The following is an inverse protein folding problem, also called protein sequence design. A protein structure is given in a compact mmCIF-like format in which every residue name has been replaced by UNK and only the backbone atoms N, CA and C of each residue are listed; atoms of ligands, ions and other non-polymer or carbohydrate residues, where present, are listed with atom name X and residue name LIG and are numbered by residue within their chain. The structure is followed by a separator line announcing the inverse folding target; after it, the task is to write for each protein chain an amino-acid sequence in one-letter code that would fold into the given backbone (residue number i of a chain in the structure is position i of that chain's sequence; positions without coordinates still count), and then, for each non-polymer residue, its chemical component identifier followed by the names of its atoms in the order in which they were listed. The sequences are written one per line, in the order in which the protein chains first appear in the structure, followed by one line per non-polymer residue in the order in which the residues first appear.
data_IF_940826798800
#
_entry.id   IF_940826798800
#
_cell.length_a   1.000
_cell.length_b   1.000
_cell.length_c   1.000
_cell.angle_alpha   90.00
_cell.angle_beta   90.00
_cell.angle_gamma   90.00
#
_symmetry.space_group_name_H-M   'P 1'
#
loop_
_entity.id
_entity.type
_entity.pdbx_description
1 polymer ?
#
# COMPACT_ATOMS: atom_id res chain seq x y z
N UNK A 1 22.35 19.80 -17.01
CA UNK A 1 20.54 19.74 -16.49
C UNK A 1 20.51 19.34 -14.95
N UNK A 2 19.96 20.14 -14.32
CA UNK A 2 18.95 19.17 -13.29
C UNK A 2 17.55 19.04 -13.62
N UNK A 3 16.72 17.57 -13.67
CA UNK A 3 15.57 17.61 -13.78
C UNK A 3 14.66 17.93 -13.08
N UNK A 4 15.04 18.27 -11.76
CA UNK A 4 14.43 19.27 -10.39
C UNK A 4 13.65 17.90 -10.00
N UNK A 5 13.69 16.52 -9.94
CA UNK A 5 13.44 15.17 -9.40
C UNK A 5 13.47 15.07 -7.80
N UNK A 6 12.67 15.06 -7.11
CA UNK A 6 12.76 15.37 -5.81
C UNK A 6 12.49 13.47 -4.90
N UNK A 7 11.51 12.98 -5.97
CA UNK A 7 11.16 11.70 -5.22
C UNK A 7 11.24 10.93 -6.65
N UNK A 8 11.38 9.48 -5.80
CA UNK A 8 11.44 8.14 -7.37
C UNK A 8 10.17 7.54 -6.41
N UNK A 9 9.43 6.57 -6.96
CA UNK A 9 8.73 5.88 -6.96
C UNK A 9 9.06 4.53 -7.88
N UNK A 10 9.03 3.90 -7.06
CA UNK A 10 9.65 1.95 -7.50
C UNK A 10 8.07 1.11 -7.48
N UNK A 11 7.89 0.56 -8.51
CA UNK A 11 6.74 0.36 -8.57
C UNK A 11 6.42 -1.16 -9.98
N UNK A 12 6.15 -1.86 -10.29
CA UNK A 12 5.41 -2.28 -11.56
C UNK A 12 4.58 -3.89 -11.69
N UNK A 13 5.39 -4.62 -11.96
CA UNK A 13 4.46 -5.59 -11.38
C UNK A 13 4.62 -5.60 -9.73
N UNK A 14 5.08 -6.82 -9.52
CA UNK A 14 5.80 -7.10 -7.50
C UNK A 14 7.45 -6.69 -8.23
N UNK A 15 7.77 -5.49 -7.55
CA UNK A 15 9.32 -4.88 -7.46
C UNK A 15 10.08 -5.87 -6.53
N UNK A 16 9.61 -6.68 -5.72
CA UNK A 16 10.14 -7.41 -4.72
C UNK A 16 10.47 -9.09 -5.28
N UNK A 17 10.16 -9.11 -6.59
CA UNK A 17 11.15 -10.04 -7.15
C UNK A 17 12.21 -9.68 -8.19
N UNK A 18 12.11 -8.28 -8.05
CA UNK A 18 13.97 -8.09 -9.01
C UNK A 18 14.89 -8.71 -8.13
N UNK A 19 15.60 -9.70 -8.34
CA UNK A 19 17.09 -9.78 -7.99
C UNK A 19 17.91 -8.52 -6.99
N UNK A 20 18.17 -7.92 -8.27
CA UNK A 20 18.93 -6.28 -8.11
C UNK A 20 18.32 -5.36 -7.26
N UNK A 21 17.57 -5.63 -6.64
CA UNK A 21 16.19 -4.53 -6.45
C UNK A 21 17.22 -3.60 -5.55
N UNK A 22 17.79 -3.90 -4.23
CA UNK A 22 18.53 -3.14 -3.21
C UNK A 22 19.81 -2.65 -4.09
N UNK A 23 20.68 -3.22 -4.93
CA UNK A 23 21.60 -2.43 -5.83
C UNK A 23 21.19 -0.94 -6.80
N UNK A 24 20.13 -1.51 -7.03
CA UNK A 24 18.87 -0.11 -7.66
C UNK A 24 19.02 0.55 -6.76
N UNK A 25 18.44 0.54 -5.75
CA UNK A 25 17.91 1.46 -4.55
C UNK A 25 19.10 2.20 -4.21
N UNK A 26 20.04 1.26 -3.80
CA UNK A 26 21.57 1.87 -3.49
C UNK A 26 22.15 3.00 -4.75
N UNK A 27 21.91 2.98 -5.89
CA UNK A 27 22.27 3.51 -6.98
C UNK A 27 21.13 5.13 -7.43
N UNK A 28 20.19 4.85 -6.85
CA UNK A 28 19.50 6.24 -6.85
C UNK A 28 19.56 7.01 -5.37
N UNK A 29 20.02 6.50 -4.30
CA UNK A 29 20.15 6.78 -2.79
C UNK A 29 21.21 8.13 -2.89
N UNK A 30 22.49 8.05 -4.05
CA UNK A 30 23.57 8.69 -3.97
C UNK A 30 22.96 9.72 -4.77
N UNK A 31 21.83 10.22 -4.97
CA UNK A 31 21.13 11.51 -5.95
C UNK A 31 20.20 12.21 -5.14
N UNK A 32 20.46 11.98 -3.77
CA UNK A 32 19.84 12.71 -2.52
C UNK A 32 18.11 13.45 -2.93
N UNK A 33 17.35 12.20 -2.92
CA UNK A 33 16.22 11.89 -3.77
C UNK A 33 15.05 11.20 -2.55
N UNK A 34 14.38 11.35 -2.51
CA UNK A 34 12.93 10.40 -1.37
C UNK A 34 13.07 9.40 -2.45
N UNK A 35 13.01 8.11 -2.14
CA UNK A 35 13.17 7.07 -2.62
C UNK A 35 11.82 6.08 -1.93
N UNK A 36 10.71 5.77 -2.65
CA UNK A 36 9.83 5.00 -2.00
C UNK A 36 9.26 3.97 -2.98
N UNK A 37 9.20 2.68 -2.35
CA UNK A 37 8.89 1.56 -3.02
C UNK A 37 6.85 1.06 -3.16
N UNK A 38 6.21 0.52 -4.25
CA UNK A 38 4.88 0.30 -3.59
C UNK A 38 4.63 -1.30 -4.08
N UNK A 39 4.51 -1.98 -3.11
CA UNK A 39 4.68 -3.89 -3.24
C UNK A 39 3.55 -4.36 -3.00
N UNK A 40 3.53 -5.55 -2.63
CA UNK A 40 2.04 -6.51 -2.40
C UNK A 40 2.82 -7.13 -0.74
N UNK A 41 3.71 -6.39 -0.57
CA UNK A 41 4.25 -6.96 0.45
C UNK A 41 4.55 -8.04 0.41
N UNK A 42 4.86 -9.44 0.06
CA UNK A 42 4.85 -10.44 0.02
C UNK A 42 5.80 -11.49 0.06
N UNK A 43 6.89 -10.62 -0.02
CA UNK A 43 8.57 -10.50 0.30
C UNK A 43 9.16 -9.73 0.99
N UNK A 44 8.32 -8.73 1.28
CA UNK A 44 8.68 -7.62 2.12
C UNK A 44 9.34 -7.97 3.57
N UNK A 45 9.13 -8.81 4.72
CA UNK A 45 9.51 -8.88 5.65
C UNK A 45 10.79 -9.97 5.37
N UNK A 46 11.41 -10.53 4.73
CA UNK A 46 12.93 -11.17 4.05
C UNK A 46 13.92 -9.71 3.65
N UNK A 47 12.81 -8.94 3.21
CA UNK A 47 13.90 -7.72 2.38
C UNK A 47 14.02 -6.64 3.36
N UNK A 48 12.92 -6.20 3.69
CA UNK A 48 12.72 -4.51 4.44
C UNK A 48 13.95 -3.93 4.87
N UNK A 49 14.55 -5.11 5.40
CA UNK A 49 16.08 -4.55 5.90
C UNK A 49 17.05 -4.11 5.22
N UNK A 50 17.40 -4.99 3.95
CA UNK A 50 18.27 -4.71 3.01
C UNK A 50 17.45 -3.71 2.26
N UNK A 51 16.51 -3.27 1.98
CA UNK A 51 15.91 -2.01 1.40
C UNK A 51 16.13 -0.90 1.87
N UNK A 52 16.07 -0.82 3.38
CA UNK A 52 16.06 0.15 3.95
C UNK A 52 17.96 0.67 4.34
N UNK A 53 18.29 -0.32 4.47
CA UNK A 53 20.54 0.12 4.42
C UNK A 53 20.77 0.30 3.32
N UNK A 54 20.01 -0.22 2.03
CA UNK A 54 20.51 0.35 0.43
C UNK A 54 19.32 1.43 0.48
N UNK A 55 19.18 2.18 1.28
CA UNK A 55 18.55 3.45 1.25
C UNK A 55 17.21 4.36 0.77
N UNK A 56 16.29 2.55 0.95
CA UNK A 56 14.98 3.13 1.03
C UNK A 56 14.44 3.93 1.88
N UNK A 57 13.98 4.95 1.66
CA UNK A 57 13.04 5.75 2.70
C UNK A 57 11.72 5.10 3.55
N UNK A 58 10.50 4.83 2.32
CA UNK A 58 9.21 4.65 2.76
C UNK A 58 8.54 3.37 2.06
N UNK A 59 7.23 2.73 2.38
CA UNK A 59 7.06 1.55 1.35
C UNK A 59 5.53 2.39 1.87
N UNK A 60 4.72 1.68 0.49
CA UNK A 60 3.45 1.64 0.07
C UNK A 60 2.35 0.14 -0.20
N UNK A 61 2.12 -0.66 0.78
CA UNK A 61 1.52 -1.71 0.52
C UNK A 61 0.44 -1.51 -0.17
N UNK A 62 -0.23 -2.38 -0.73
CA UNK A 62 -1.09 -2.86 -1.12
C UNK A 62 -1.96 -3.88 -0.73
N UNK A 63 -3.24 -3.32 0.31
CA UNK A 63 -3.98 -4.70 0.84
C UNK A 63 -5.57 -3.75 1.57
N UNK A 64 -6.06 -4.49 0.20
CA UNK A 64 -7.71 -4.37 0.28
C UNK A 64 -8.42 -5.40 0.97
N UNK A 65 -7.94 -5.93 1.67
CA UNK A 65 -8.88 -6.53 2.75
C UNK A 65 -8.23 -7.28 3.51
N UNK A 66 -8.69 -7.65 5.20
CA UNK A 66 -8.46 -8.81 5.81
C UNK A 66 -8.71 -9.87 6.04
N UNK A 67 -9.47 -9.85 5.60
CA UNK A 67 -10.40 -11.53 5.15
C UNK A 67 -10.06 -12.28 4.42
N UNK A 68 -8.90 -13.17 4.24
CA UNK A 68 -7.89 -13.81 3.59
C UNK A 68 -8.66 -14.02 2.39
N UNK A 69 -9.83 -14.64 2.25
CA UNK A 69 -10.43 -15.24 1.26
C UNK A 69 -10.78 -13.90 0.45
N UNK A 70 -11.15 -12.56 0.48
CA UNK A 70 -11.50 -11.53 -0.48
C UNK A 70 -10.16 -11.21 -0.62
N UNK A 71 -8.76 -10.81 -0.07
CA UNK A 71 -7.96 -10.65 -0.28
C UNK A 71 -7.47 -11.47 -1.51
N UNK A 72 -7.39 -12.83 -1.35
CA UNK A 72 -6.75 -13.80 -2.35
C UNK A 72 -7.78 -13.30 -3.61
N UNK A 73 -8.89 -12.64 -4.02
CA UNK A 73 -9.84 -12.53 -4.83
C UNK A 73 -9.37 -11.27 -5.31
N UNK A 74 -9.02 -10.21 -4.29
CA UNK A 74 -9.17 -9.06 -4.70
C UNK A 74 -7.29 -8.78 -5.40
N UNK A 75 -6.16 -9.54 -4.68
CA UNK A 75 -5.03 -9.43 -5.32
C UNK A 75 -4.98 -10.19 -6.17
N UNK A 76 -5.51 -11.53 -6.93
CA UNK A 76 -5.21 -12.20 -7.96
C UNK A 76 -3.61 -12.57 -7.84
N UNK A 77 -3.63 -13.50 -6.38
CA UNK A 77 -2.21 -13.71 -5.98
C UNK A 77 -2.47 -14.47 -4.67
N UNK A 78 -1.67 -15.70 -4.36
CA UNK A 78 -1.36 -16.84 -3.86
C UNK A 78 -1.02 -15.87 -2.32
N UNK A 79 -0.59 -14.86 -2.49
CA UNK A 79 -0.31 -13.94 -0.73
C UNK A 79 -1.32 -14.00 -0.08
N UNK A 80 -0.74 -14.47 1.15
CA UNK A 80 -1.49 -14.29 2.51
C UNK A 80 -1.64 -13.08 3.24
N UNK A 81 -2.53 -12.89 4.20
CA UNK A 81 -2.74 -11.79 5.08
C UNK A 81 -1.69 -11.73 6.11
N UNK A 82 -1.51 -12.82 6.43
CA UNK A 82 -0.73 -12.86 7.12
C UNK A 82 0.88 -12.10 7.07
N UNK A 83 1.45 -13.22 5.80
CA UNK A 83 2.77 -12.50 5.17
C UNK A 83 2.80 -10.93 4.74
N UNK A 84 1.38 -10.70 4.71
CA UNK A 84 1.55 -8.90 4.06
C UNK A 84 2.06 -7.96 5.37
N UNK A 85 0.84 -8.40 6.44
CA UNK A 85 0.89 -7.76 7.79
C UNK A 85 2.05 -8.17 8.62
N UNK A 86 2.86 -9.22 8.40
CA UNK A 86 4.05 -8.80 8.68
C UNK A 86 5.34 -8.49 8.06
N UNK A 87 4.98 -8.37 6.88
CA UNK A 87 6.14 -7.40 5.73
C UNK A 87 5.77 -6.14 6.39
N UNK A 88 4.61 -5.37 6.71
CA UNK A 88 3.89 -3.77 7.43
C UNK A 88 4.54 -4.01 9.10
N UNK A 89 4.71 -4.75 9.65
CA UNK A 89 5.74 -4.97 11.17
C UNK A 89 7.01 -4.86 10.78
N UNK A 90 7.55 -5.68 9.68
CA UNK A 90 8.83 -5.48 9.76
C UNK A 90 9.40 -4.30 9.10
N UNK A 91 8.82 -3.51 8.34
CA UNK A 91 8.51 -2.19 7.57
C UNK A 91 8.41 -1.14 8.35
N UNK A 92 7.92 -1.43 9.79
CA UNK A 92 7.84 -0.43 10.66
C UNK A 92 9.37 -0.69 11.66
N UNK A 93 9.64 -1.77 11.88
CA UNK A 93 10.84 -2.25 12.92
C UNK A 93 12.18 -1.97 12.57
N UNK A 94 12.08 -1.68 10.86
CA UNK A 94 13.66 -1.43 10.59
C UNK A 94 12.98 0.38 10.09
N UNK A 95 12.43 0.92 10.55
CA UNK A 95 12.14 2.65 10.25
C UNK A 95 11.81 3.16 8.96
N UNK A 96 10.92 1.88 7.56
CA UNK A 96 10.64 2.34 6.83
C UNK A 96 9.49 2.99 6.52
N UNK A 97 9.33 4.66 7.20
CA UNK A 97 8.23 5.22 7.41
C UNK A 97 8.14 6.79 6.69
N UNK A 98 6.89 7.21 6.52
CA UNK A 98 5.91 6.06 6.69
C UNK A 98 5.64 4.94 6.47
N UNK A 99 5.23 4.43 6.59
CA UNK A 99 3.85 3.16 6.20
C UNK A 99 2.73 3.29 5.50
N UNK A 100 2.85 3.27 4.20
CA UNK A 100 0.98 3.49 3.74
C UNK A 100 0.44 2.16 3.45
N UNK A 101 -0.88 2.14 3.40
CA UNK A 101 -1.46 1.01 2.87
C UNK A 101 -2.58 1.93 2.08
N UNK A 102 -2.46 0.68 0.66
CA UNK A 102 -3.49 1.59 -0.42
C UNK A 102 -4.43 0.52 -0.26
N UNK A 103 -5.62 0.64 -0.17
CA UNK A 103 -6.66 -0.19 -0.58
C UNK A 103 -7.82 0.10 -1.09
N UNK A 104 -8.13 -0.62 -2.45
CA UNK A 104 -8.89 0.07 -3.48
C UNK A 104 -10.40 -0.76 -3.65
N UNK A 105 -11.16 0.23 -2.93
CA UNK A 105 -12.88 0.07 -2.19
C UNK A 105 -13.72 -0.17 -3.89
N UNK A 106 -14.20 -1.28 -4.03
CA UNK A 106 -15.08 -1.80 -5.17
C UNK A 106 -16.46 -1.88 -4.50
N UNK A 107 -17.43 -1.37 -4.49
CA UNK A 107 -19.09 -1.90 -4.45
C UNK A 107 -19.37 -3.10 -4.39
N UNK A 108 -19.90 -3.19 -3.14
CA UNK A 108 -20.18 -5.58 -3.58
C UNK A 108 -19.53 -6.08 -2.68
N UNK A 109 -17.99 -5.91 -2.68
CA UNK A 109 -16.86 -6.54 -2.56
C UNK A 109 -16.27 -6.05 -1.25
N UNK A 110 -15.41 -5.15 -1.18
CA UNK A 110 -15.11 -4.95 0.36
C UNK A 110 -15.44 -3.90 0.77
N UNK A 111 -16.87 -3.13 1.11
CA UNK A 111 -17.24 -1.97 1.48
C UNK A 111 -17.08 -2.15 3.17
N UNK A 112 -17.30 -3.38 3.70
CA UNK A 112 -17.33 -3.94 4.72
C UNK A 112 -15.60 -3.81 5.43
N UNK A 113 -14.43 -4.01 4.68
CA UNK A 113 -13.14 -4.37 4.88
C UNK A 113 -12.62 -2.63 5.50
N UNK A 114 -13.31 -1.63 4.68
CA UNK A 114 -12.88 -0.40 5.17
C UNK A 114 -12.97 -0.03 6.76
N UNK A 115 -13.84 -0.37 7.47
CA UNK A 115 -13.96 -0.20 9.03
C UNK A 115 -12.74 -0.98 9.44
N UNK A 116 -12.84 -2.19 9.22
CA UNK A 116 -11.82 -3.43 9.54
C UNK A 116 -10.68 -3.09 9.64
N UNK A 117 -9.90 -2.05 8.02
CA UNK A 117 -8.63 -1.90 8.46
C UNK A 117 -8.50 -0.63 9.35
N UNK A 118 -9.52 0.42 9.59
CA UNK A 118 -9.04 1.70 10.28
C UNK A 118 -8.75 1.00 11.32
N UNK A 119 -9.78 0.31 12.22
CA UNK A 119 -9.88 -0.58 13.21
C UNK A 119 -8.33 -1.16 13.80
N UNK A 120 -8.26 -1.76 12.88
CA UNK A 120 -6.67 -2.81 12.85
C UNK A 120 -5.71 -1.59 12.97
N UNK A 121 -5.54 -0.27 11.97
CA UNK A 121 -4.51 0.39 12.19
C UNK A 121 -4.41 1.63 12.84
N UNK A 122 -5.46 2.13 13.50
CA UNK A 122 -5.85 3.41 14.56
C UNK A 122 -5.01 3.73 15.17
N UNK A 123 -4.03 2.50 15.49
CA UNK A 123 -3.46 2.90 17.21
C UNK A 123 -2.04 2.63 16.52
N UNK A 124 -1.73 2.64 15.57
CA UNK A 124 -0.22 2.75 14.91
C UNK A 124 0.15 3.75 14.10
N UNK A 125 1.67 3.82 13.47
CA UNK A 125 1.86 4.62 12.47
C UNK A 125 1.55 4.50 11.32
N UNK A 126 0.80 3.50 10.90
CA UNK A 126 0.35 3.13 9.38
C UNK A 126 -0.45 4.38 8.69
N UNK A 127 -0.35 4.94 7.83
CA UNK A 127 -1.53 5.70 6.97
C UNK A 127 -1.86 4.59 5.98
N UNK A 128 -3.41 4.40 6.66
CA UNK A 128 -4.68 3.66 5.28
C UNK A 128 -5.01 4.82 4.49
N UNK A 129 -4.94 4.37 2.87
CA UNK A 129 -5.68 5.20 2.17
C UNK A 129 -6.13 4.41 1.18
N UNK A 130 -7.87 4.72 1.19
CA UNK A 130 -8.72 4.36 0.83
C UNK A 130 -8.48 4.84 -1.19
N UNK A 131 -8.77 4.36 -1.97
CA UNK A 131 -8.62 4.49 -3.31
C UNK A 131 -10.26 4.00 -4.06
N UNK A 132 -10.45 4.82 -4.66
CA UNK A 132 -12.23 4.45 -5.24
C UNK A 132 -11.79 3.61 -6.42
N UNK A 133 -12.27 2.55 -6.84
CA UNK A 133 -12.11 1.87 -7.72
C UNK A 133 -12.12 2.35 -9.15
N UNK A 134 -11.18 1.92 -10.23
CA UNK A 134 -11.16 2.97 -11.48
C UNK A 134 -11.03 2.27 -12.50
N UNK A 135 -11.03 2.66 -13.51
CA UNK A 135 -10.50 1.87 -15.06
C UNK A 135 -9.16 1.39 -14.89
N UNK A 136 -8.88 0.73 -15.12
CA UNK A 136 -7.54 0.20 -15.54
C UNK A 136 -7.46 -0.36 -16.91
N UNK A 137 -8.07 -0.19 -17.87
CA UNK A 137 -8.73 -0.63 -18.92
C UNK A 137 -9.24 -1.70 -19.19
N UNK A 138 -8.89 -2.40 -20.57
CA UNK A 138 -9.87 -3.87 -20.58
C UNK A 138 -9.50 -5.31 -19.76
N UNK A 139 -8.61 -5.16 -18.76
CA UNK A 139 -8.00 -6.46 -18.07
C UNK A 139 -9.05 -6.43 -16.67
N UNK A 140 -10.22 -5.69 -15.95
CA UNK A 140 -10.96 -5.57 -15.08
C UNK A 140 -12.24 -5.26 -15.44
N UNK A 141 -12.62 -5.14 -16.09
CA UNK A 141 -14.21 -5.17 -16.45
C UNK A 141 -15.10 -3.93 -15.85
N UNK A 142 -14.32 -3.11 -15.32
CA UNK A 142 -14.89 -1.90 -15.30
C UNK A 142 -16.25 -1.09 -15.31
N UNK A 143 -17.00 -1.09 -14.41
CA UNK A 143 -18.26 -0.53 -14.20
C UNK A 143 -18.46 0.71 -13.38
N UNK A 144 -18.91 1.50 -13.95
CA UNK A 144 -19.30 3.47 -12.78
C UNK A 144 -20.29 2.46 -11.44
N UNK A 145 -21.10 1.77 -11.97
CA UNK A 145 -21.97 0.58 -10.63
C UNK A 145 -20.99 0.25 -9.34
N UNK A 146 -19.70 -0.03 -9.87
CA UNK A 146 -18.73 -0.51 -8.83
C UNK A 146 -18.33 -0.02 -8.11
N UNK A 147 -18.02 1.91 -8.47
CA UNK A 147 -17.29 2.77 -7.87
C UNK A 147 -18.31 3.28 -6.45
N UNK A 148 -17.41 3.10 -5.23
CA UNK A 148 -17.76 3.93 -4.02
C UNK A 148 -16.78 5.21 -4.22
N UNK A 149 -17.93 6.22 -3.89
CA UNK A 149 -16.95 8.00 -4.34
C UNK A 149 -16.34 7.69 -2.15
N UNK A 150 -15.48 8.71 -2.66
CA UNK A 150 -15.01 9.03 -1.70
C UNK A 150 -15.37 9.41 -0.54
N UNK A 151 -16.69 10.34 -0.80
CA UNK A 151 -17.90 11.26 0.09
C UNK A 151 -18.32 9.83 0.65
N UNK A 152 -18.44 9.11 0.20
CA UNK A 152 -19.77 7.75 0.80
C UNK A 152 -18.50 6.96 1.49
N UNK A 153 -17.15 6.81 1.43
CA UNK A 153 -16.33 6.06 2.21
C UNK A 153 -16.05 6.71 3.39
N UNK A 154 -15.78 8.08 3.28
CA UNK A 154 -15.97 9.58 4.63
C UNK A 154 -16.84 9.21 5.39
N UNK A 155 -18.25 9.68 4.69
CA UNK A 155 -19.81 9.50 5.78
C UNK A 155 -19.74 7.94 6.08
N UNK A 156 -19.34 6.69 5.70
CA UNK A 156 -19.46 5.60 6.63
C UNK A 156 -18.46 5.25 7.64
N UNK A 157 -16.85 6.03 7.68
CA UNK A 157 -16.26 6.45 8.54
C UNK A 157 -16.68 6.74 9.81
N UNK A 158 -16.96 8.00 9.48
CA UNK A 158 -17.90 9.04 10.54
C UNK A 158 -18.52 8.92 11.43
N UNK A 159 -19.80 7.30 10.62
CA UNK A 159 -20.58 6.67 11.60
C UNK A 159 -20.01 6.31 12.98
N UNK A 160 -18.93 5.21 12.74
CA UNK A 160 -18.17 4.50 13.50
C UNK A 160 -16.78 5.05 13.89
N UNK A 161 -16.19 6.45 13.60
CA UNK A 161 -15.17 7.26 14.06
C UNK A 161 -15.10 8.38 14.09
N UNK A 162 -14.98 8.85 15.48
CA UNK A 162 -14.50 10.32 15.60
C UNK A 162 -13.30 10.93 14.48
N UNK A 163 -13.16 11.10 13.33
CA UNK A 163 -12.40 11.94 12.44
C UNK A 163 -12.00 13.13 12.81
N UNK A 164 -10.95 13.57 12.54
CA UNK A 164 -10.54 15.10 12.57
C UNK A 164 -9.69 15.10 11.00
N UNK A 165 -10.29 16.14 10.59
CA UNK A 165 -9.69 16.84 9.36
C UNK A 165 -8.05 16.72 9.84
N UNK A 166 -7.39 16.69 9.07
CA UNK A 166 -5.71 17.57 9.02
C UNK A 166 -5.56 18.42 8.01
N UNK A 167 -5.06 19.86 8.35
CA UNK A 167 -4.92 20.49 6.99
C UNK A 167 -3.20 19.97 6.30
#
# INVERSE_FOLDING_TARGET
MSLGLEKVRITGGEPLLRKDLPKLIQMLSCLDIDIALTTNASLLKNQAKDLRDAGLNRVTVSLDALDPHLHSKMSDSNVSVESVLEGIEEAIRVGLSPVKINCVVQRGVNEEEVSKLVNYFRHTDVIVRFIEYMDVGRTNGWQLAQVVPSERILSHLQEEFDLIPIE
#
